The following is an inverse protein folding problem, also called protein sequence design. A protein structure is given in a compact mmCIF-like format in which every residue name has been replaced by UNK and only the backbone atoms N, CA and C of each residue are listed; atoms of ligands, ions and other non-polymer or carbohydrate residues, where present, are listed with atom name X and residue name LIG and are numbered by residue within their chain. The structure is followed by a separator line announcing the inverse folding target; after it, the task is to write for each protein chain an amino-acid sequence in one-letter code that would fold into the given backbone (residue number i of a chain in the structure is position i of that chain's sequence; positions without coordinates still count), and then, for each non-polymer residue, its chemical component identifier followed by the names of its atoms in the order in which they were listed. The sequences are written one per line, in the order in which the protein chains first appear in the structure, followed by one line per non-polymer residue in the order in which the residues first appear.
data_IF_715135746798
#
_entry.id   IF_715135746798
#
_cell.length_a   1.000
_cell.length_b   1.000
_cell.length_c   1.000
_cell.angle_alpha   90.00
_cell.angle_beta   90.00
_cell.angle_gamma   90.00
#
_symmetry.space_group_name_H-M   'P 1'
#
loop_
_entity.id
_entity.type
_entity.pdbx_description
1 polymer ?
#
# COMPACT_ATOMS: atom_id res chain seq x y z
N UNK A 1 -28.79 17.16 -8.82
CA UNK A 1 -28.92 18.15 -7.85
C UNK A 1 -27.32 18.81 -7.80
N UNK A 2 -27.48 20.08 -7.48
CA UNK A 2 -26.27 21.04 -7.14
C UNK A 2 -26.24 21.71 -5.67
N UNK A 3 -24.69 20.85 -5.11
CA UNK A 3 -24.85 21.99 -4.02
C UNK A 3 -23.73 22.72 -3.59
N UNK A 4 -23.97 23.69 -2.72
CA UNK A 4 -22.54 24.95 -3.01
C UNK A 4 -22.06 24.51 -1.75
N UNK A 5 -21.09 24.87 -1.53
CA UNK A 5 -20.26 24.90 -0.66
C UNK A 5 -19.32 25.88 0.21
N UNK A 6 -19.06 26.65 1.24
CA UNK A 6 -18.44 27.69 1.57
C UNK A 6 -17.25 27.26 2.00
N UNK A 7 -16.07 27.09 1.73
CA UNK A 7 -14.71 26.81 2.50
C UNK A 7 -14.10 27.78 2.48
N UNK A 8 -13.89 27.98 4.02
CA UNK A 8 -12.65 28.61 4.97
C UNK A 8 -11.26 28.45 4.36
N UNK A 9 -10.71 28.30 3.52
CA UNK A 9 -9.18 27.80 3.11
C UNK A 9 -8.46 29.39 3.05
N UNK A 10 -7.16 29.55 3.81
CA UNK A 10 -6.15 30.25 3.68
C UNK A 10 -5.75 30.65 2.31
N UNK A 11 -5.38 32.18 1.83
CA UNK A 11 -4.79 31.80 0.55
C UNK A 11 -3.74 31.10 0.43
N UNK A 12 -2.30 31.09 0.82
CA UNK A 12 -1.48 30.25 1.03
C UNK A 12 -1.87 28.68 0.40
N UNK A 13 -2.91 28.05 1.31
CA UNK A 13 -3.01 26.63 1.16
C UNK A 13 -3.93 26.87 -0.20
N UNK A 14 -4.61 27.66 -0.64
CA UNK A 14 -5.14 27.34 -2.06
C UNK A 14 -4.72 27.83 -3.20
N UNK A 15 -3.87 28.71 -2.75
CA UNK A 15 -2.56 28.74 -4.41
C UNK A 15 -1.71 27.83 -4.06
N UNK A 16 -1.64 26.66 -3.55
CA UNK A 16 -0.59 25.59 -3.15
C UNK A 16 -1.65 24.72 -3.55
N UNK A 17 -2.68 24.62 -3.31
CA UNK A 17 -3.94 23.48 -4.21
C UNK A 17 -3.96 23.62 -5.47
N UNK A 18 -4.49 24.66 -5.89
CA UNK A 18 -4.25 25.16 -7.06
C UNK A 18 -3.11 24.88 -8.17
N UNK A 19 -1.99 25.06 -7.79
CA UNK A 19 -1.22 24.90 -8.83
C UNK A 19 -0.88 23.29 -8.86
N UNK A 20 -0.82 22.24 -7.66
CA UNK A 20 -0.57 21.41 -7.50
C UNK A 20 -2.03 20.63 -8.50
N UNK A 21 -2.81 20.70 -8.70
CA UNK A 21 -4.58 20.44 -9.10
C UNK A 21 -3.84 20.87 -10.84
N UNK A 22 -3.44 21.51 -11.49
CA UNK A 22 -3.05 22.11 -12.45
C UNK A 22 -2.28 21.13 -12.98
N UNK A 23 -1.00 20.94 -12.31
CA UNK A 23 -0.04 20.42 -13.01
C UNK A 23 0.08 18.76 -12.86
N UNK A 24 -1.24 18.46 -12.67
CA UNK A 24 -1.72 17.13 -12.82
C UNK A 24 -2.99 17.31 -13.67
N UNK A 25 -3.52 18.10 -14.09
CA UNK A 25 -4.79 18.08 -15.36
C UNK A 25 -5.60 18.31 -14.55
N UNK A 26 -6.00 18.57 -13.10
CA UNK A 26 -7.41 18.22 -12.33
C UNK A 26 -8.02 19.81 -11.86
N UNK A 27 -8.97 19.93 -12.03
CA UNK A 27 -9.82 20.90 -11.24
C UNK A 27 -10.16 20.55 -9.69
N UNK A 28 -10.65 21.27 -9.15
CA UNK A 28 -11.08 21.49 -7.74
C UNK A 28 -12.39 20.97 -7.69
N UNK A 29 -13.37 20.68 -8.36
CA UNK A 29 -14.36 20.39 -8.55
C UNK A 29 -14.54 18.80 -9.28
N UNK A 30 -13.32 18.59 -9.97
CA UNK A 30 -13.35 17.01 -10.07
C UNK A 30 -12.81 16.54 -9.14
N UNK A 31 -12.01 16.84 -8.45
CA UNK A 31 -11.47 16.27 -7.05
C UNK A 31 -12.34 16.28 -5.66
N UNK A 32 -13.13 17.51 -5.62
CA UNK A 32 -14.23 17.20 -4.71
C UNK A 32 -14.69 16.48 -4.64
N UNK A 33 -15.79 16.13 -6.33
CA UNK A 33 -16.62 14.95 -6.94
C UNK A 33 -15.94 13.86 -6.39
N UNK A 34 -14.52 13.38 -6.84
CA UNK A 34 -13.91 12.01 -6.14
C UNK A 34 -13.87 11.76 -4.83
N UNK A 35 -13.64 12.54 -4.01
CA UNK A 35 -13.39 12.95 -2.89
C UNK A 35 -15.05 12.27 -2.20
N UNK A 36 -16.10 12.90 -2.88
CA UNK A 36 -17.12 12.25 -1.78
C UNK A 36 -17.81 11.08 -2.38
N UNK A 37 -17.44 10.90 -4.01
CA UNK A 37 -17.67 9.71 -4.40
C UNK A 37 -16.63 8.13 -3.48
N UNK A 38 -15.53 8.83 -3.19
CA UNK A 38 -14.86 7.89 -2.37
C UNK A 38 -15.44 7.46 -0.85
N UNK A 39 -15.71 8.49 -0.25
CA UNK A 39 -16.99 8.48 1.24
C UNK A 39 -17.85 7.75 0.45
N UNK A 40 -18.62 7.89 -0.10
CA UNK A 40 -20.10 7.17 -0.45
C UNK A 40 -20.00 6.03 -0.79
N UNK A 41 -18.51 5.04 -1.55
CA UNK A 41 -18.32 4.09 -1.66
C UNK A 41 -17.71 3.04 -0.56
N UNK A 42 -17.55 4.15 0.41
CA UNK A 42 -16.22 3.33 1.32
C UNK A 42 -17.30 3.12 2.91
N UNK A 43 -18.07 4.17 2.88
CA UNK A 43 -19.09 4.50 3.54
C UNK A 43 -18.41 4.20 5.21
N UNK A 44 -16.84 5.66 4.91
CA UNK A 44 -16.22 5.84 6.19
C UNK A 44 -15.20 6.63 5.47
N UNK A 45 -14.61 7.69 7.03
CA UNK A 45 -14.04 8.43 6.57
C UNK A 45 -12.77 8.33 7.39
N UNK A 46 -12.49 6.88 7.93
CA UNK A 46 -11.38 6.43 8.46
C UNK A 46 -9.64 6.90 7.86
N UNK A 47 -10.05 6.97 6.69
CA UNK A 47 -8.85 7.54 5.70
C UNK A 47 -8.69 9.22 6.10
N UNK A 48 -9.31 10.09 6.33
CA UNK A 48 -9.26 11.05 6.84
C UNK A 48 -8.92 11.12 8.38
N UNK A 49 -9.92 10.87 9.16
CA UNK A 49 -10.17 10.71 10.65
C UNK A 49 -9.02 9.67 11.26
N UNK A 50 -8.33 8.96 10.50
CA UNK A 50 -6.89 8.20 10.98
C UNK A 50 -6.76 9.30 11.78
N UNK A 51 -6.60 9.73 12.98
CA UNK A 51 -5.89 10.32 13.49
C UNK A 51 -4.50 9.99 13.47
N UNK A 52 -3.22 10.77 13.05
CA UNK A 52 -2.25 10.93 13.36
C UNK A 52 -1.79 9.59 14.66
N UNK A 53 -2.16 8.67 14.05
CA UNK A 53 -1.35 7.91 15.26
C UNK A 53 -0.02 7.75 15.35
N UNK A 54 0.39 8.96 15.75
CA UNK A 54 1.79 9.05 15.99
C UNK A 54 3.30 9.02 15.26
N UNK A 55 2.10 9.92 13.91
CA UNK A 55 4.16 10.02 13.18
C UNK A 55 4.76 11.29 13.51
N UNK A 56 5.56 10.99 14.62
CA UNK A 56 6.78 12.01 15.15
C UNK A 56 7.56 11.85 14.15
N UNK A 57 7.50 12.89 13.18
CA UNK A 57 8.83 13.38 12.31
C UNK A 57 9.86 13.73 13.19
N UNK A 58 10.61 12.68 13.37
CA UNK A 58 12.16 13.08 14.05
C UNK A 58 13.08 12.97 12.60
N UNK A 59 13.91 14.47 12.55
CA UNK A 59 15.01 15.21 11.55
C UNK A 59 15.17 14.14 10.97
N UNK A 60 15.30 12.80 10.76
CA UNK A 60 15.99 12.15 9.69
C UNK A 60 14.88 10.75 9.55
N UNK A 61 13.90 11.19 8.68
CA UNK A 61 12.97 9.73 8.24
C UNK A 61 12.13 8.92 9.21
N UNK A 62 12.86 8.93 10.46
CA UNK A 62 11.94 7.61 11.23
C UNK A 62 10.83 7.56 11.71
N UNK A 63 10.01 6.92 11.09
CA UNK A 63 8.90 6.20 10.63
C UNK A 63 8.82 5.11 12.70
N UNK A 64 7.65 5.93 13.10
CA UNK A 64 7.39 5.02 14.64
C UNK A 64 5.99 4.58 14.19
N UNK A 65 5.87 3.63 14.62
CA UNK A 65 4.43 2.66 15.00
C UNK A 65 4.60 1.56 16.03
N UNK A 66 3.43 1.46 16.80
CA UNK A 66 3.06 0.25 17.65
C UNK A 66 2.67 -0.97 16.85
N UNK A 67 2.29 -0.51 15.74
CA UNK A 67 1.98 -1.67 14.97
C UNK A 67 1.85 -1.51 13.17
N UNK A 68 2.20 -1.93 12.65
CA UNK A 68 2.45 -1.56 11.53
C UNK A 68 1.02 -2.23 10.81
N UNK A 69 0.24 -1.99 9.98
CA UNK A 69 -0.44 -2.07 8.93
C UNK A 69 -0.62 -1.78 7.23
N UNK A 70 -1.16 -2.02 6.30
CA UNK A 70 -1.23 -2.21 5.11
C UNK A 70 -0.98 -0.23 4.61
N UNK A 71 -2.05 0.40 5.11
CA UNK A 71 -2.20 1.46 5.31
C UNK A 71 -1.03 2.56 5.10
N UNK A 72 -0.87 2.23 6.13
CA UNK A 72 0.31 2.58 7.07
C UNK A 72 1.81 2.32 6.30
N UNK A 73 2.19 1.34 6.03
CA UNK A 73 3.14 0.62 5.37
C UNK A 73 3.54 1.46 3.87
N UNK A 74 1.82 1.96 3.45
CA UNK A 74 1.70 2.22 2.23
C UNK A 74 2.13 4.17 2.27
N UNK A 75 1.63 4.54 2.73
CA UNK A 75 1.90 5.92 3.68
C UNK A 75 3.25 6.29 3.60
N UNK A 76 4.26 4.90 4.29
CA UNK A 76 5.67 5.29 4.79
C UNK A 76 6.25 5.41 3.33
N UNK A 77 6.25 4.43 2.40
CA UNK A 77 6.90 4.51 0.95
C UNK A 77 6.08 5.50 0.49
N UNK A 78 4.87 6.05 0.07
CA UNK A 78 4.41 7.34 -0.47
C UNK A 78 5.13 8.44 0.00
N UNK A 79 5.36 8.76 1.43
CA UNK A 79 6.43 9.88 1.84
C UNK A 79 7.67 10.00 1.17
N UNK A 80 8.67 8.28 1.07
CA UNK A 80 9.50 8.51 0.76
C UNK A 80 9.96 8.64 -1.10
N UNK A 81 8.76 8.92 -1.67
CA UNK A 81 8.58 9.34 -3.18
C UNK A 81 8.16 7.78 -3.37
N UNK A 82 8.32 6.77 -2.99
CA UNK A 82 7.67 5.65 -3.88
C UNK A 82 6.52 5.20 -4.23
N UNK A 83 6.41 4.68 -5.99
CA UNK A 83 4.88 4.74 -6.09
C UNK A 83 4.49 3.07 -5.08
N UNK A 84 3.02 3.48 -4.81
CA UNK A 84 2.55 2.30 -4.33
C UNK A 84 1.16 2.12 -4.85
N UNK A 85 1.15 0.97 -5.45
CA UNK A 85 0.15 0.67 -6.53
C UNK A 85 -1.45 0.70 -5.66
N UNK A 86 -2.57 0.89 -6.08
CA UNK A 86 -4.01 0.81 -5.51
C UNK A 86 -4.07 -0.74 -5.25
N UNK A 87 -3.63 -1.75 -6.44
CA UNK A 87 -3.80 -2.78 -5.68
C UNK A 87 -3.13 -3.17 -4.73
N UNK A 88 -2.89 -3.77 -3.72
CA UNK A 88 -1.96 -4.24 -2.66
C UNK A 88 -2.52 -5.39 -1.57
N UNK A 89 -1.25 -5.96 -1.70
CA UNK A 89 -1.22 -7.11 -0.75
C UNK A 89 0.08 -6.77 0.16
N UNK A 90 -0.59 -7.30 1.61
CA UNK A 90 0.36 -6.81 3.15
C UNK A 90 0.24 -8.24 3.41
N UNK A 91 1.39 -8.51 4.05
CA UNK A 91 2.02 -9.81 4.68
C UNK A 91 3.20 -9.56 5.51
N UNK A 92 2.41 -10.31 6.67
CA UNK A 92 3.59 -10.28 8.33
C UNK A 92 4.00 -11.13 8.13
N UNK A 93 5.22 -11.42 8.73
CA UNK A 93 6.29 -12.36 9.05
C UNK A 93 5.39 -13.27 9.93
N UNK A 94 5.29 -14.24 9.75
CA UNK A 94 4.68 -15.72 10.61
C UNK A 94 5.27 -15.67 11.93
N UNK A 95 4.45 -16.31 13.15
CA UNK A 95 4.98 -16.07 14.51
C UNK A 95 5.84 -17.07 14.43
N UNK A 96 5.05 -18.23 13.57
CA UNK A 96 5.65 -19.95 13.88
C UNK A 96 6.19 -20.56 12.37
N UNK A 97 6.57 -19.53 11.98
CA UNK A 97 6.65 -20.20 10.40
C UNK A 97 8.07 -19.27 10.06
N UNK A 98 9.26 -19.26 9.28
CA UNK A 98 10.41 -18.90 8.79
C UNK A 98 9.72 -18.26 7.34
N UNK A 99 8.32 -17.57 7.16
CA UNK A 99 7.90 -17.06 5.84
C UNK A 99 7.03 -15.93 6.11
N UNK A 100 7.07 -14.52 5.59
CA UNK A 100 5.83 -14.07 5.21
C UNK A 100 4.86 -14.85 4.77
N UNK A 101 3.47 -14.21 5.28
CA UNK A 101 2.47 -15.28 4.76
C UNK A 101 0.84 -13.95 4.33
N UNK A 102 0.95 -13.52 3.03
CA UNK A 102 0.28 -13.20 2.46
C UNK A 102 -1.06 -13.95 1.65
N UNK A 103 -2.37 -13.59 2.01
CA UNK A 103 -3.69 -14.37 1.04
C UNK A 103 -3.93 -12.78 0.31
N UNK A 104 -3.23 -13.25 -1.02
CA UNK A 104 -4.34 -12.21 -1.96
C UNK A 104 -4.69 -12.81 -3.34
N UNK A 105 -6.70 -12.27 -3.03
CA UNK A 105 -6.85 -12.59 -4.61
C UNK A 105 -6.21 -12.81 -5.91
N UNK A 106 -6.78 -14.09 -6.65
CA UNK A 106 -6.14 -13.89 -7.39
C UNK A 106 -6.36 -12.51 -8.63
N UNK A 107 -7.41 -12.06 -8.09
CA UNK A 107 -7.28 -10.56 -9.04
C UNK A 107 -6.57 -9.78 -9.46
N UNK A 108 -5.63 -9.81 -8.21
CA UNK A 108 -4.17 -8.78 -8.40
C UNK A 108 -3.46 -9.19 -9.48
N UNK A 109 -3.51 -10.46 -10.15
CA UNK A 109 -2.24 -10.82 -11.58
C UNK A 109 -3.06 -9.86 -12.64
N UNK A 110 -4.06 -9.57 -12.50
CA UNK A 110 -4.82 -8.77 -13.67
C UNK A 110 -4.93 -6.76 -13.35
N UNK A 111 -4.03 -6.45 -12.47
CA UNK A 111 -3.60 -5.13 -12.18
C UNK A 111 -2.04 -5.39 -12.26
N UNK A 112 -1.56 -4.01 -12.23
CA UNK A 112 -0.04 -3.56 -11.47
C UNK A 112 -0.57 -3.57 -10.16
N UNK A 113 0.45 -4.11 -8.95
CA UNK A 113 -0.28 -4.48 -7.67
C UNK A 113 1.43 -4.19 -6.95
N UNK A 114 1.04 -3.91 -6.13
CA UNK A 114 1.94 -4.02 -4.59
C UNK A 114 1.91 -4.86 -3.90
N UNK A 115 3.02 -6.03 -3.31
CA UNK A 115 3.16 -6.44 -2.02
C UNK A 115 4.17 -5.69 -0.98
N UNK A 116 3.71 -5.36 0.27
CA UNK A 116 4.26 -5.30 1.30
C UNK A 116 4.46 -6.36 1.83
N UNK A 117 5.45 -6.79 2.87
CA UNK A 117 6.37 -7.50 3.69
C UNK A 117 6.93 -6.83 4.68
N UNK A 118 5.87 -6.91 6.02
CA UNK A 118 5.83 -6.69 6.96
C UNK A 118 6.76 -7.22 8.09
N UNK A 119 8.07 -7.29 8.18
CA UNK A 119 9.52 -7.87 9.15
C UNK A 119 8.80 -7.05 10.66
N UNK A 120 8.46 -7.96 11.41
CA UNK A 120 8.02 -7.61 12.31
C UNK A 120 8.79 -8.01 13.61
N UNK A 121 10.33 -8.72 13.24
CA UNK A 121 11.40 -8.99 14.08
C UNK A 121 12.20 -7.76 14.31
N UNK A 122 12.76 -7.80 12.77
CA UNK A 122 13.40 -6.46 12.39
C UNK A 122 13.22 -5.14 12.28
N UNK A 123 11.32 -5.01 12.31
CA UNK A 123 11.13 -3.65 12.37
C UNK A 123 11.46 -2.96 10.85
N UNK A 124 11.15 -3.99 10.07
CA UNK A 124 11.12 -3.34 8.13
C UNK A 124 10.19 -3.47 7.59
N UNK A 125 10.03 -2.78 6.61
CA UNK A 125 8.74 -3.32 5.50
C UNK A 125 9.17 -3.18 4.52
N UNK A 126 8.92 -3.96 3.25
CA UNK A 126 9.55 -4.25 2.08
C UNK A 126 8.78 -4.07 1.20
N UNK A 127 9.08 -3.12 0.08
CA UNK A 127 8.22 -3.05 -0.35
C UNK A 127 8.33 -3.88 -2.65
N UNK A 128 7.75 -4.27 -3.03
CA UNK A 128 7.59 -4.77 -4.53
C UNK A 128 6.68 -4.36 -5.50
N UNK A 129 6.53 -4.03 -6.63
CA UNK A 129 5.63 -2.99 -7.65
C UNK A 129 5.93 -4.33 -8.65
N UNK A 130 4.45 -4.93 -8.38
CA UNK A 130 4.47 -6.47 -9.94
C UNK A 130 3.92 -5.90 -10.81
N UNK A 131 4.32 -5.76 -12.13
CA UNK A 131 3.19 -5.26 -13.25
C UNK A 131 2.27 -6.35 -13.55
N UNK A 132 1.31 -5.56 -14.08
CA UNK A 132 -0.14 -6.23 -14.56
C UNK A 132 0.93 -7.53 -15.91
N UNK A 133 -0.08 -9.22 -15.76
CA UNK A 133 0.74 -9.69 -16.56
C UNK A 133 1.46 -10.57 -16.24
N UNK A 134 2.75 -9.82 -14.87
CA UNK A 134 3.30 -10.76 -14.58
C UNK A 134 3.74 -12.30 -14.05
N UNK A 135 2.65 -12.71 -13.39
CA UNK A 135 2.39 -14.18 -13.18
C UNK A 135 1.07 -14.43 -14.21
N UNK A 136 0.79 -15.97 -14.85
CA UNK A 136 -0.59 -16.06 -14.77
C UNK A 136 -1.21 -17.34 -13.23
N UNK A 137 -2.28 -17.44 -13.38
CA UNK A 137 -2.98 -18.31 -12.46
C UNK A 137 -2.26 -19.70 -11.87
N UNK A 138 -1.53 -20.36 -13.29
CA UNK A 138 -0.91 -21.88 -13.18
C UNK A 138 0.75 -20.98 -12.08
N UNK A 139 1.20 -20.63 -12.52
CA UNK A 139 1.95 -19.71 -11.94
C UNK A 139 2.23 -19.54 -10.19
N UNK A 140 1.31 -19.55 -9.64
CA UNK A 140 0.58 -19.35 -8.57
C UNK A 140 -0.07 -20.36 -7.77
N UNK A 141 0.26 -20.76 -6.55
CA UNK A 141 -0.84 -21.69 -5.82
C UNK A 141 -1.68 -21.24 -5.28
N UNK A 142 -2.97 -21.77 -5.52
CA UNK A 142 -4.28 -21.63 -5.16
C UNK A 142 -4.21 -22.05 -3.42
N UNK A 143 -4.79 -21.48 -2.28
CA UNK A 143 -5.11 -22.07 -0.86
C UNK A 143 -6.10 -23.28 -0.75
N UNK A 144 -5.71 -24.08 -0.08
CA UNK A 144 -6.63 -25.67 -0.18
C UNK A 144 -8.05 -25.47 0.16
N UNK A 145 -8.22 -24.38 0.95
CA UNK A 145 -9.58 -23.99 1.32
C UNK A 145 -10.27 -23.11 0.78
N UNK A 146 -9.37 -21.91 0.10
CA UNK A 146 -10.20 -21.14 -1.15
C UNK A 146 -9.17 -21.06 -2.14
N UNK A 147 -9.92 -21.40 -3.07
CA UNK A 147 -9.33 -21.41 -4.30
C UNK A 147 -9.47 -20.06 -5.52
N UNK A 148 -10.09 -18.96 -4.39
CA UNK A 148 -9.78 -17.78 -5.38
C UNK A 148 -8.80 -16.95 -5.22
N UNK A 149 -7.88 -17.40 -3.69
CA UNK A 149 -7.03 -16.65 -2.69
C UNK A 149 -5.59 -17.48 -3.11
N UNK A 150 -4.77 -16.99 -3.37
CA UNK A 150 -3.23 -17.09 -3.56
C UNK A 150 -2.51 -17.62 -1.93
N UNK A 151 -2.29 -18.81 -1.80
CA UNK A 151 -1.37 -19.14 -0.71
C UNK A 151 0.18 -18.27 -0.99
N UNK A 152 0.78 -17.58 -0.26
CA UNK A 152 1.60 -16.83 -1.10
C UNK A 152 2.80 -16.53 0.09
N UNK A 153 4.21 -17.32 0.16
CA UNK A 153 4.43 -17.49 1.65
C UNK A 153 5.94 -17.07 1.24
N UNK A 154 6.41 -16.32 1.57
CA UNK A 154 7.58 -15.45 0.97
C UNK A 154 8.57 -15.90 1.88
N UNK A 155 9.69 -16.79 1.81
CA UNK A 155 10.89 -17.23 2.64
C UNK A 155 11.50 -15.95 3.32
N UNK A 156 11.21 -16.08 4.55
CA UNK A 156 12.24 -14.88 5.38
C UNK A 156 13.68 -15.73 5.81
N UNK A 157 14.28 -14.04 5.33
CA UNK A 157 15.86 -14.22 4.90
C UNK A 157 16.20 -14.62 3.69
N UNK A 158 15.45 -14.97 2.60
CA UNK A 158 16.25 -14.87 1.19
C UNK A 158 16.05 -13.58 0.74
N UNK A 159 17.26 -13.46 0.13
CA UNK A 159 17.91 -12.13 -0.51
C UNK A 159 16.58 -12.48 -1.80
N UNK A 160 16.54 -13.32 -2.66
CA UNK A 160 15.49 -13.85 -3.55
C UNK A 160 14.13 -13.44 -3.69
N UNK A 161 13.87 -13.46 -2.18
CA UNK A 161 12.50 -13.30 -1.75
C UNK A 161 11.56 -14.11 -2.43
N UNK A 162 11.72 -15.74 -2.25
CA UNK A 162 11.22 -16.65 -3.40
C UNK A 162 10.33 -17.35 -2.23
N UNK A 163 8.83 -17.24 -3.00
CA UNK A 163 7.72 -17.84 -2.29
C UNK A 163 7.98 -19.21 -2.84
N UNK A 164 8.00 -19.90 -0.95
CA UNK A 164 8.00 -21.37 -1.25
C UNK A 164 7.17 -22.42 -1.86
N UNK A 165 6.14 -21.92 -1.74
CA UNK A 165 4.85 -22.37 -2.89
C UNK A 165 4.91 -22.75 -4.05
N UNK A 166 5.15 -21.91 -4.59
CA UNK A 166 5.70 -21.71 -6.67
C UNK A 166 6.46 -21.77 -6.61
N UNK A 167 7.80 -21.25 -6.39
CA UNK A 167 9.29 -21.13 -6.57
C UNK A 167 9.71 -20.03 -7.07
N UNK A 168 8.86 -19.47 -7.03
CA UNK A 168 9.16 -18.10 -7.99
C UNK A 168 9.92 -16.51 -7.19
N UNK A 169 10.64 -16.39 -7.46
CA UNK A 169 11.29 -14.97 -6.98
C UNK A 169 10.71 -13.90 -7.49
N UNK A 170 10.73 -13.00 -6.07
CA UNK A 170 10.01 -11.44 -6.63
C UNK A 170 11.02 -10.60 -6.17
N UNK A 171 12.32 -10.66 -6.14
CA UNK A 171 13.37 -9.56 -5.97
C UNK A 171 12.99 -9.10 -7.19
N UNK A 172 13.18 -9.47 -8.72
CA UNK A 172 13.03 -8.48 -10.02
C UNK A 172 12.34 -7.20 -9.64
N UNK A 173 11.19 -7.44 -8.54
CA UNK A 173 9.76 -6.37 -8.53
C UNK A 173 10.22 -5.51 -7.15
N UNK A 174 11.49 -5.79 -6.47
CA UNK A 174 11.33 -4.91 -5.08
C UNK A 174 12.02 -3.42 -5.22
N UNK A 175 11.39 -2.71 -4.84
CA UNK A 175 11.45 -1.40 -4.70
C UNK A 175 12.02 -0.70 -3.79
N UNK A 176 12.07 -1.21 -2.67
CA UNK A 176 12.78 -0.96 -1.51
C UNK A 176 12.34 -1.47 -0.61
N UNK A 177 13.26 -0.98 1.07
CA UNK A 177 12.85 -1.16 2.83
C UNK A 177 13.32 0.02 3.24
N UNK A 178 11.85 0.22 3.92
CA UNK A 178 11.51 1.12 5.08
C UNK A 178 11.76 0.13 6.66
N UNK A 179 12.79 0.92 7.67
CA UNK A 179 13.18 0.72 8.54
C UNK A 179 12.08 1.46 9.56
N UNK A 180 11.33 1.02 10.74
CA UNK A 180 9.99 1.81 11.74
C UNK A 180 10.59 1.39 12.83
N UNK A 181 10.21 2.22 13.69
CA UNK A 181 10.44 1.77 15.67
C UNK A 181 8.87 1.87 15.94
#
# INVERSE_FOLDING_TARGET
MKINLDLNVDDSTWNTVQETLNDVGFNIELCFNMFLSRIAKERSLSWITAKESGVKEGGNNVFTTTRMTKPLAAEFFAKLGKTVYYKQSFASKNSSGNYYWGNPTFDVIDYDWSLILNDTVEKKIHLFNIPKGTFRKSDLVARTDKANIIDLQIVYGDSQFTDRKSHKSFFQYYVGTIEYK
#
